data_IF_194783031759
#
_entry.id   IF_194783031759
#
_cell.length_a   1.000
_cell.length_b   1.000
_cell.length_c   1.000
_cell.angle_alpha   90.00
_cell.angle_beta   90.00
_cell.angle_gamma   90.00
#
_symmetry.space_group_name_H-M   'P 1'
#
loop_
_entity.id
_entity.type
_entity.pdbx_description
1 polymer ?
#
# COMPACT_ATOMS: atom_id res chain seq x y z
N UNK A 1 8.97 27.54 12.56
CA UNK A 1 8.65 26.64 11.71
C UNK A 1 9.91 25.21 11.59
N UNK A 2 8.82 24.05 12.63
CA UNK A 2 10.28 22.67 12.08
C UNK A 2 10.17 22.60 10.45
N UNK A 3 11.70 22.28 10.31
CA UNK A 3 12.05 21.28 9.57
C UNK A 3 11.73 20.36 9.66
N UNK A 4 10.94 19.91 9.10
CA UNK A 4 10.28 18.14 9.41
C UNK A 4 11.66 17.82 8.71
N UNK A 5 11.94 16.40 9.39
CA UNK A 5 12.73 15.56 8.93
C UNK A 5 12.46 15.25 7.22
N UNK A 6 13.23 15.51 6.59
CA UNK A 6 13.44 15.13 5.17
C UNK A 6 12.35 13.75 4.52
N UNK A 7 11.20 14.04 4.00
CA UNK A 7 10.66 12.64 3.55
C UNK A 7 11.81 11.67 2.85
N UNK A 8 11.20 10.45 3.12
CA UNK A 8 12.65 9.81 2.59
C UNK A 8 12.56 9.56 1.66
N UNK A 9 13.71 9.57 0.55
CA UNK A 9 13.43 9.09 -0.92
C UNK A 9 12.33 7.74 -0.92
N UNK A 10 11.70 8.58 -2.18
CA UNK A 10 11.10 7.23 -2.95
C UNK A 10 11.21 5.86 -3.09
N UNK A 11 12.75 5.93 -3.63
CA UNK A 11 13.22 5.10 -4.01
C UNK A 11 13.83 4.33 -2.95
N UNK A 12 14.12 4.44 -1.57
CA UNK A 12 14.86 3.69 -0.30
C UNK A 12 13.35 3.36 -0.08
N UNK A 13 11.68 4.02 0.16
CA UNK A 13 10.77 3.45 0.43
C UNK A 13 10.35 2.30 -0.82
N UNK A 14 10.58 2.76 -1.80
CA UNK A 14 10.17 1.44 -3.07
C UNK A 14 10.52 0.10 -2.65
N UNK A 15 12.61 0.29 -2.75
CA UNK A 15 13.41 -0.53 -2.24
C UNK A 15 12.92 -1.89 -1.23
N UNK A 16 12.43 -1.05 0.21
CA UNK A 16 11.72 -1.76 1.16
C UNK A 16 10.61 -2.44 1.42
N UNK A 17 9.59 -1.96 0.43
CA UNK A 17 8.60 -2.46 -0.51
C UNK A 17 8.35 -3.57 -1.47
N UNK A 18 9.66 -3.58 -2.05
CA UNK A 18 9.65 -4.46 -3.09
C UNK A 18 10.33 -6.26 -2.40
N UNK A 19 11.24 -5.77 -1.28
CA UNK A 19 11.82 -6.87 -0.73
C UNK A 19 10.61 -7.44 0.59
N UNK A 20 9.85 -6.40 0.89
CA UNK A 20 9.23 -6.59 1.62
C UNK A 20 7.89 -7.47 0.89
N UNK A 21 7.50 -7.02 -0.30
CA UNK A 21 6.42 -8.09 -0.64
C UNK A 21 6.91 -8.96 -1.51
N UNK A 22 8.46 -9.50 -2.04
CA UNK A 22 9.10 -10.74 -1.72
C UNK A 22 8.77 -11.81 -0.83
N UNK A 23 8.71 -11.06 0.28
CA UNK A 23 8.53 -12.20 1.56
C UNK A 23 9.38 -11.91 2.38
N UNK A 24 10.54 -11.34 2.00
CA UNK A 24 11.30 -11.18 3.33
C UNK A 24 10.64 -10.10 4.62
N UNK A 25 11.56 -10.51 5.19
CA UNK A 25 11.37 -10.19 6.91
C UNK A 25 11.77 -8.38 6.95
N UNK A 26 11.09 -7.78 7.79
CA UNK A 26 11.09 -6.32 8.43
C UNK A 26 12.74 -5.77 8.26
N UNK A 27 13.49 -6.67 8.76
CA UNK A 27 14.58 -6.27 9.06
C UNK A 27 15.43 -6.80 7.69
N UNK A 28 15.72 -7.56 6.81
CA UNK A 28 15.62 -7.86 5.66
C UNK A 28 15.58 -6.65 4.62
N UNK A 29 14.66 -6.96 4.67
CA UNK A 29 13.70 -5.52 3.81
C UNK A 29 14.42 -4.08 4.13
N UNK A 30 14.51 -3.57 5.41
CA UNK A 30 15.28 -2.41 5.99
C UNK A 30 16.94 -2.43 5.41
N UNK A 31 17.50 -3.29 5.57
CA UNK A 31 19.48 -3.61 5.43
C UNK A 31 18.95 -3.26 4.48
N UNK A 32 17.84 -4.09 3.12
CA UNK A 32 18.17 -3.95 1.74
C UNK A 32 18.05 -2.37 1.47
N UNK A 33 16.99 -1.77 1.88
CA UNK A 33 16.81 -0.71 1.79
C UNK A 33 17.66 0.98 2.50
N UNK A 34 18.46 0.45 3.32
CA UNK A 34 19.71 1.48 4.31
C UNK A 34 18.59 2.13 5.02
N UNK A 35 17.76 1.23 5.86
CA UNK A 35 17.21 1.80 6.51
C UNK A 35 17.28 1.30 8.17
N UNK A 36 17.37 1.96 9.38
CA UNK A 36 16.76 1.02 10.47
C UNK A 36 15.66 0.30 10.72
N UNK A 37 15.65 -0.65 11.38
CA UNK A 37 14.15 -1.31 11.32
C UNK A 37 13.52 -0.41 12.38
N UNK A 38 13.53 0.60 12.82
CA UNK A 38 12.44 1.57 13.48
C UNK A 38 11.79 2.30 12.42
N UNK A 39 13.03 3.31 11.47
CA UNK A 39 12.20 3.92 10.09
C UNK A 39 11.61 2.79 9.19
N UNK A 40 11.76 1.53 9.24
CA UNK A 40 11.14 0.53 8.53
C UNK A 40 9.67 0.52 8.86
N UNK A 41 9.49 0.12 10.49
CA UNK A 41 8.31 -0.27 11.40
C UNK A 41 7.47 1.09 11.29
N UNK A 42 8.09 2.38 11.06
CA UNK A 42 7.55 3.51 11.12
C UNK A 42 6.81 3.25 9.64
N UNK A 43 7.14 3.37 8.46
CA UNK A 43 6.45 3.53 7.22
C UNK A 43 5.90 2.27 7.00
N UNK A 44 5.97 0.77 7.50
CA UNK A 44 5.05 0.06 7.48
C UNK A 44 3.66 0.33 8.12
N UNK A 45 3.86 1.20 9.33
CA UNK A 45 2.42 1.94 10.23
C UNK A 45 1.94 2.73 9.63
N UNK A 46 2.72 3.80 8.91
CA UNK A 46 2.21 5.07 7.92
C UNK A 46 1.89 4.30 6.82
N UNK A 47 1.59 3.24 6.29
CA UNK A 47 0.91 2.64 5.69
C UNK A 47 -0.34 1.56 5.43
N UNK A 48 -0.36 1.27 6.87
CA UNK A 48 -1.00 0.06 7.33
C UNK A 48 -0.78 -1.07 6.67
N UNK A 49 0.89 -1.74 6.43
CA UNK A 49 1.18 -2.66 6.01
C UNK A 49 0.77 -3.09 4.39
N UNK A 50 0.63 -2.14 3.34
CA UNK A 50 0.21 -2.02 2.32
C UNK A 50 1.11 -1.72 1.35
N UNK A 51 1.42 -2.13 0.43
CA UNK A 51 2.38 -1.63 -0.89
C UNK A 51 1.82 0.27 -1.09
N UNK A 52 2.39 0.85 -0.99
CA UNK A 52 1.77 2.09 -1.92
C UNK A 52 2.33 2.04 -3.13
N UNK A 53 2.98 1.04 -3.68
CA UNK A 53 2.74 1.19 -5.45
C UNK A 53 3.87 1.96 -6.17
N UNK A 54 4.71 2.63 -5.24
CA UNK A 54 5.77 3.72 -6.03
C UNK A 54 6.36 2.55 -7.24
N UNK A 55 6.59 3.30 -8.28
CA UNK A 55 7.12 2.77 -9.48
C UNK A 55 8.25 3.85 -9.59
N UNK A 56 9.39 3.08 -10.16
CA UNK A 56 10.82 3.59 -10.22
C UNK A 56 10.34 5.01 -10.99
N UNK A 57 11.53 5.90 -11.18
CA UNK A 57 11.76 6.96 -12.17
C UNK A 57 11.73 6.25 -13.22
N UNK A 58 11.07 6.32 -14.52
CA UNK A 58 11.05 5.98 -15.98
C UNK A 58 11.52 7.43 -16.76
N UNK A 59 12.14 6.96 -17.45
CA UNK A 59 12.97 7.92 -18.73
C UNK A 59 12.13 8.71 -18.83
N UNK A 60 11.28 9.34 -18.84
CA UNK A 60 9.92 10.21 -18.65
C UNK A 60 10.14 11.13 -17.88
N UNK A 61 10.73 11.12 -16.50
CA UNK A 61 10.76 12.23 -15.51
C UNK A 61 12.47 11.87 -15.29
N UNK A 62 12.74 13.22 -14.79
CA UNK A 62 14.15 13.40 -14.08
C UNK A 62 14.53 12.54 -12.55
N UNK A 63 15.70 11.61 -12.38
CA UNK A 63 16.11 11.07 -11.10
C UNK A 63 16.24 12.46 -10.25
N UNK A 64 16.15 11.59 -8.67
CA UNK A 64 16.93 12.72 -7.81
C UNK A 64 18.20 13.31 -8.20
N UNK A 65 19.40 11.97 -8.79
CA UNK A 65 20.26 12.24 -9.00
C UNK A 65 21.22 13.41 -10.11
N UNK A 66 20.07 12.95 -11.49
CA UNK A 66 19.82 14.04 -12.24
C UNK A 66 19.58 15.81 -11.83
N UNK A 67 18.38 15.69 -11.07
CA UNK A 67 18.29 17.35 -10.29
C UNK A 67 19.37 17.43 -9.42
N UNK A 68 20.27 16.86 -8.74
CA UNK A 68 21.91 17.03 -7.80
C UNK A 68 22.92 17.28 -8.87
N UNK A 69 23.06 16.67 -9.97
CA UNK A 69 23.93 17.09 -11.16
C UNK A 69 23.36 18.35 -11.84
N UNK A 70 22.03 18.51 -12.12
CA UNK A 70 21.61 20.19 -12.51
C UNK A 70 21.95 20.98 -11.64
N UNK A 71 22.51 20.55 -10.07
CA UNK A 71 22.75 21.82 -9.31
C UNK A 71 23.90 21.80 -9.02
N UNK A 72 24.75 20.96 -9.32
CA UNK A 72 25.50 21.26 -9.26
C UNK A 72 27.02 21.87 -10.33
N UNK A 73 26.03 21.55 -11.75
CA UNK A 73 26.20 22.31 -13.08
C UNK A 73 25.94 23.38 -13.19
N UNK A 74 24.67 24.02 -12.64
CA UNK A 74 24.18 25.08 -12.44
C UNK A 74 24.92 26.10 -12.17
N UNK A 75 25.05 25.40 -10.77
CA UNK A 75 26.38 26.01 -10.00
C UNK A 75 27.85 26.73 -10.79
N UNK A 76 28.05 25.60 -11.19
CA UNK A 76 29.32 26.12 -12.81
C UNK A 76 29.35 26.46 -13.18
N UNK A 77 28.35 27.42 -13.57
CA UNK A 77 27.79 27.75 -14.78
C UNK A 77 27.31 27.34 -16.02
N UNK A 78 27.02 26.30 -15.93
CA UNK A 78 26.90 25.35 -17.47
C UNK A 78 25.85 26.13 -17.85
N UNK A 79 25.33 26.18 -19.24
CA UNK A 79 24.27 26.78 -19.90
C UNK A 79 23.33 25.05 -19.67
N UNK A 80 22.17 25.53 -19.74
CA UNK A 80 21.00 24.80 -20.22
C UNK A 80 21.22 23.60 -21.48
N UNK A 81 21.37 24.04 -22.46
CA UNK A 81 22.06 22.91 -23.80
C UNK A 81 23.11 22.17 -23.37
N UNK A 82 24.17 22.55 -23.09
CA UNK A 82 25.16 21.44 -21.89
C UNK A 82 25.04 20.60 -20.79
N UNK A 83 23.90 21.13 -20.13
CA UNK A 83 23.29 20.14 -18.55
C UNK A 83 22.99 19.07 -19.73
N UNK A 84 21.92 19.63 -20.64
CA UNK A 84 21.27 18.48 -21.64
C UNK A 84 22.09 17.49 -22.45
N UNK A 85 22.72 18.20 -23.03
CA UNK A 85 23.89 17.00 -23.41
C UNK A 85 24.72 15.57 -22.16
N UNK A 86 25.27 16.64 -21.77
CA UNK A 86 25.82 15.81 -20.20
C UNK A 86 24.60 14.65 -19.70
N UNK A 87 23.67 14.91 -19.54
CA UNK A 87 22.45 13.90 -18.95
C UNK A 87 21.63 12.81 -20.21
N UNK A 88 22.08 13.45 -21.48
CA UNK A 88 21.42 12.96 -22.55
C UNK A 88 20.32 12.70 -22.36
N UNK A 89 19.49 14.62 -21.94
CA UNK A 89 17.94 15.03 -22.02
C UNK A 89 18.11 16.41 -22.85
N UNK A 90 16.84 16.31 -23.05
CA UNK A 90 16.48 17.21 -24.60
C UNK A 90 16.68 18.62 -23.36
N UNK A 91 17.64 19.78 -24.34
CA UNK A 91 17.55 21.26 -23.09
C UNK A 91 16.27 21.76 -22.99
N UNK A 92 14.90 21.46 -23.45
CA UNK A 92 13.84 21.61 -23.04
C UNK A 92 13.30 21.09 -21.43
N UNK A 93 13.87 19.96 -21.41
CA UNK A 93 13.55 19.06 -20.09
C UNK A 93 13.97 20.08 -19.13
N UNK A 94 15.59 20.19 -18.90
CA UNK A 94 16.25 21.12 -17.92
C UNK A 94 16.03 22.62 -17.74
N UNK A 95 15.48 23.16 -19.04
CA UNK A 95 14.46 24.64 -18.98
C UNK A 95 13.72 25.05 -18.60
N UNK A 96 12.22 23.79 -18.61
CA UNK A 96 11.38 23.94 -18.02
C UNK A 96 11.54 23.50 -16.13
N UNK A 97 12.71 22.29 -16.16
CA UNK A 97 12.62 22.01 -14.56
C UNK A 97 13.07 23.42 -13.88
N UNK A 98 14.12 24.09 -14.31
CA UNK A 98 14.88 25.44 -13.88
C UNK A 98 13.79 26.08 -13.63
N UNK A 99 13.04 26.34 -14.61
CA UNK A 99 12.06 27.28 -15.17
C UNK A 99 10.75 27.22 -14.16
N UNK A 100 10.47 26.20 -13.51
CA UNK A 100 9.46 25.41 -12.32
C UNK A 100 10.15 25.72 -10.82
N UNK A 101 11.77 25.71 -10.97
CA UNK A 101 11.88 25.35 -9.43
C UNK A 101 12.73 26.60 -8.80
N UNK A 102 13.42 27.70 -9.82
CA UNK A 102 14.22 28.62 -9.57
C UNK A 102 12.75 29.47 -8.98
N UNK A 103 13.01 30.27 -7.90
CA UNK A 103 11.88 31.00 -7.67
C UNK A 103 12.69 32.76 -7.58
N UNK A 104 12.05 33.87 -7.40
CA UNK A 104 12.33 35.10 -7.29
C UNK A 104 13.58 35.52 -8.04
N UNK A 105 12.78 35.24 -9.08
CA UNK A 105 13.88 36.38 -10.55
C UNK A 105 15.27 35.40 -10.28
N UNK A 106 15.46 34.19 -9.46
CA UNK A 106 17.13 33.65 -9.61
C UNK A 106 18.02 33.93 -8.59
N UNK A 107 17.05 34.91 -7.17
CA UNK A 107 17.60 35.45 -6.36
C UNK A 107 17.89 34.25 -5.60
N UNK A 108 17.73 32.97 -5.84
CA UNK A 108 17.56 31.77 -4.78
C UNK A 108 18.47 30.55 -6.12
N UNK A 109 19.10 29.49 -5.63
CA UNK A 109 20.36 28.96 -6.60
C UNK A 109 19.04 27.46 -6.05
N UNK A 110 19.24 26.64 -7.27
CA UNK A 110 18.80 25.42 -7.83
C UNK A 110 18.83 24.65 -6.52
N UNK A 111 17.28 24.10 -6.23
CA UNK A 111 18.10 23.15 -4.80
C UNK A 111 17.21 21.88 -5.24
N UNK A 112 18.25 20.83 -5.75
CA UNK A 112 17.58 19.88 -6.11
C UNK A 112 16.52 19.10 -5.23
N UNK A 113 17.12 19.17 -3.85
CA UNK A 113 15.62 18.07 -2.55
C UNK A 113 14.45 18.93 -2.61
N UNK A 114 14.55 20.29 -2.62
CA UNK A 114 13.21 21.04 -2.83
C UNK A 114 12.52 20.76 -4.27
N UNK A 115 13.23 20.89 -5.35
CA UNK A 115 12.71 20.15 -6.36
C UNK A 115 11.81 19.05 -6.58
N UNK A 116 12.99 17.96 -6.14
CA UNK A 116 12.85 16.34 -5.66
C UNK A 116 11.24 16.62 -5.22
N UNK A 117 11.32 17.44 -3.69
CA UNK A 117 10.19 17.08 -2.90
C UNK A 117 8.55 17.66 -3.75
N UNK A 118 9.12 18.96 -4.38
CA UNK A 118 7.73 19.30 -5.12
C UNK A 118 6.85 18.32 -6.39
N UNK A 119 8.08 17.81 -7.07
CA UNK A 119 7.37 16.76 -7.91
C UNK A 119 7.01 15.91 -7.15
N UNK A 120 7.50 15.21 -6.32
CA UNK A 120 6.87 13.94 -5.26
C UNK A 120 5.44 14.42 -4.81
N UNK A 121 5.17 15.95 -4.12
CA UNK A 121 3.88 16.24 -3.97
C UNK A 121 3.05 16.23 -5.04
N UNK A 122 3.15 17.00 -6.07
CA UNK A 122 2.48 16.96 -7.26
C UNK A 122 2.24 15.63 -7.80
N UNK A 123 3.14 14.22 -7.73
CA UNK A 123 3.16 13.00 -8.09
C UNK A 123 1.74 12.35 -7.79
N UNK A 124 1.49 13.05 -6.05
CA UNK A 124 0.38 12.17 -5.36
C UNK A 124 -0.82 12.15 -5.75
N UNK A 125 -1.58 12.65 -6.78
CA UNK A 125 -2.49 13.25 -7.39
C UNK A 125 -3.70 12.51 -6.17
N UNK A 126 -3.77 13.10 -5.15
CA UNK A 126 -4.96 12.46 -4.62
C UNK A 126 -6.02 12.44 -4.66
N UNK A 127 -6.93 11.10 -4.95
CA UNK A 127 -8.79 11.68 -5.81
C UNK A 127 -9.45 11.17 -4.28
N UNK A 128 -10.75 11.97 -4.04
CA UNK A 128 -11.53 11.82 -3.33
C UNK A 128 -11.94 10.23 -3.09
N UNK A 129 -11.97 9.65 -1.96
CA UNK A 129 -12.39 8.09 -2.05
C UNK A 129 -13.95 8.06 -1.73
N UNK A 130 -14.54 7.36 -2.18
CA UNK A 130 -15.57 6.57 -2.39
C UNK A 130 -16.79 6.83 -0.85
N UNK A 131 -15.29 6.23 0.33
CA UNK A 131 -16.82 6.42 1.90
C UNK A 131 -16.05 7.84 2.12
N UNK A 132 -14.95 8.40 2.06
CA UNK A 132 -14.67 9.99 1.85
C UNK A 132 -15.94 10.48 1.33
N UNK A 133 -16.44 10.61 0.22
CA UNK A 133 -17.38 11.37 -0.72
C UNK A 133 -18.91 10.92 -0.34
N UNK A 134 -19.14 9.50 -0.14
CA UNK A 134 -20.21 9.02 0.46
C UNK A 134 -20.55 8.94 2.07
N UNK A 135 -21.01 9.73 2.56
CA UNK A 135 -21.21 9.59 4.08
C UNK A 135 -22.35 8.34 4.51
N UNK A 136 -23.39 8.41 4.13
CA UNK A 136 -24.41 7.63 4.17
C UNK A 136 -23.76 5.79 4.15
N UNK A 137 -23.02 5.94 2.92
CA UNK A 137 -22.28 4.41 3.24
C UNK A 137 -21.42 3.78 3.84
N UNK A 138 -20.74 5.16 4.31
CA UNK A 138 -19.57 5.38 5.41
C UNK A 138 -20.25 4.76 6.69
N UNK A 139 -21.07 5.04 6.63
CA UNK A 139 -21.96 5.12 8.22
C UNK A 139 -22.19 3.51 8.65
N UNK A 140 -22.77 3.13 7.64
CA UNK A 140 -23.54 1.94 7.03
C UNK A 140 -22.54 0.90 7.08
N UNK A 141 -21.50 1.53 6.55
CA UNK A 141 -20.03 0.16 7.05
C UNK A 141 -19.74 0.65 8.15
N UNK A 142 -19.60 1.13 8.98
CA UNK A 142 -19.31 1.95 10.34
C UNK A 142 -20.23 1.09 11.20
N UNK A 143 -21.11 1.18 10.90
CA UNK A 143 -22.13 0.47 12.07
C UNK A 143 -22.23 -1.05 11.55
N UNK A 144 -22.07 -1.66 10.44
CA UNK A 144 -21.88 -3.39 10.34
C UNK A 144 -21.02 -3.71 11.13
N UNK A 145 -19.50 -3.28 10.86
CA UNK A 145 -18.21 -3.30 11.50
C UNK A 145 -18.55 -3.16 13.05
N UNK A 146 -19.01 -2.01 13.72
CA UNK A 146 -19.09 -2.13 15.24
C UNK A 146 -20.66 -2.45 15.81
N UNK A 147 -21.46 -3.44 14.71
CA UNK A 147 -22.73 -4.15 15.33
C UNK A 147 -21.98 -5.48 16.05
N UNK A 148 -22.94 -5.68 17.03
CA UNK A 148 -22.94 -6.57 17.94
C UNK A 148 -22.59 -8.50 16.65
N UNK A 149 -23.01 -8.28 15.84
CA UNK A 149 -22.42 -9.30 14.72
C UNK A 149 -21.23 -9.10 14.06
N UNK A 150 -20.79 -8.18 14.07
CA UNK A 150 -19.26 -7.71 13.54
C UNK A 150 -19.30 -8.42 12.33
N UNK A 151 -19.76 -7.99 11.41
CA UNK A 151 -19.69 -7.94 9.90
C UNK A 151 -18.23 -8.30 9.41
N UNK A 152 -17.64 -9.29 8.44
CA UNK A 152 -16.43 -8.90 7.90
C UNK A 152 -16.66 -8.32 7.06
N UNK A 153 -15.25 -7.02 6.62
CA UNK A 153 -15.93 -6.72 4.82
C UNK A 153 -16.06 -7.05 3.68
N UNK A 154 -15.83 -8.39 3.63
CA UNK A 154 -16.68 -9.32 2.53
C UNK A 154 -17.88 -9.43 2.40
N UNK A 155 -18.48 -9.68 4.12
CA UNK A 155 -20.19 -10.34 4.46
C UNK A 155 -20.50 -8.68 4.04
N UNK A 156 -20.13 -7.73 4.46
CA UNK A 156 -20.27 -6.21 4.34
C UNK A 156 -20.58 -5.52 2.96
N UNK A 157 -20.01 -5.86 1.98
CA UNK A 157 -19.79 -5.83 0.32
C UNK A 157 -20.83 -6.48 -0.13
N UNK A 158 -21.11 -7.82 0.36
CA UNK A 158 -22.04 -8.59 -0.40
C UNK A 158 -23.49 -8.16 0.00
N UNK A 159 -23.55 -7.72 1.64
CA UNK A 159 -24.97 -7.53 2.21
C UNK A 159 -25.12 -6.13 1.32
N UNK A 160 -24.70 -4.97 1.19
CA UNK A 160 -24.98 -4.03 0.50
C UNK A 160 -25.70 -3.81 -0.67
N UNK A 161 -25.30 -5.41 -1.48
CA UNK A 161 -26.02 -5.89 -2.99
C UNK A 161 -27.30 -6.08 -2.37
N UNK A 162 -28.06 -6.20 -1.22
CA UNK A 162 -28.95 -7.12 -1.09
C UNK A 162 -29.62 -6.03 -0.06
N UNK A 163 -29.33 -5.59 0.59
CA UNK A 163 -30.21 -4.06 1.05
C UNK A 163 -30.61 -3.01 0.57
N UNK A 164 -29.46 -2.69 -0.65
CA UNK A 164 -29.61 -1.81 -1.98
C UNK A 164 -29.38 -2.28 -2.99
N UNK A 165 -30.13 -2.86 -3.61
CA UNK A 165 -30.40 -3.63 -4.75
C UNK A 165 -30.57 -2.45 -5.86
N UNK A 166 -30.92 -1.24 -6.07
CA UNK A 166 -31.19 -0.39 -6.96
C UNK A 166 -30.15 0.89 -6.93
N UNK A 167 -29.38 0.45 -5.83
CA UNK A 167 -28.39 2.02 -5.53
C UNK A 167 -27.19 1.34 -5.85
N UNK A 168 -26.16 1.91 -7.01
CA UNK A 168 -24.94 1.36 -7.29
C UNK A 168 -23.93 2.43 -6.66
N UNK A 169 -24.22 3.95 -5.76
CA UNK A 169 -23.56 4.31 -4.67
C UNK A 169 -23.04 3.55 -3.67
N UNK A 170 -23.59 2.53 -3.25
CA UNK A 170 -23.68 2.09 -2.09
C UNK A 170 -22.91 0.96 -2.36
N UNK A 171 -22.18 0.59 -3.85
CA UNK A 171 -21.75 -0.62 -4.24
C UNK A 171 -19.76 -0.07 -3.51
N UNK A 172 -19.23 -1.42 -3.05
CA UNK A 172 -17.97 -1.26 -2.44
C UNK A 172 -17.12 -2.77 -2.30
N UNK A 173 -15.75 -2.79 -2.89
CA UNK A 173 -14.91 -3.97 -2.64
C UNK A 173 -14.50 -3.55 -1.35
N UNK A 174 -14.59 -5.39 -0.65
CA UNK A 174 -14.18 -5.57 0.51
C UNK A 174 -12.89 -4.93 0.92
N UNK A 175 -11.96 -5.16 -0.52
CA UNK A 175 -10.43 -4.61 -0.10
C UNK A 175 -10.72 -2.89 0.22
N UNK A 176 -11.49 -2.13 -0.56
CA UNK A 176 -11.60 -1.15 -0.38
C UNK A 176 -11.71 -0.33 1.43
N UNK A 177 -12.76 -1.16 1.75
CA UNK A 177 -13.41 -1.27 3.23
C UNK A 177 -11.36 -2.15 4.24
N UNK A 178 -11.13 -2.40 3.97
CA UNK A 178 -9.52 -3.00 4.15
C UNK A 178 -8.71 -2.19 3.91
N UNK A 179 -8.88 -1.12 3.43
CA UNK A 179 -8.02 -0.14 2.82
C UNK A 179 -7.75 1.11 3.40
N UNK A 180 -9.45 1.36 3.92
CA UNK A 180 -9.99 2.53 4.62
C UNK A 180 -9.51 2.29 6.17
N UNK A 181 -9.41 1.10 6.85
CA UNK A 181 -9.36 0.34 7.75
C UNK A 181 -7.90 0.67 8.27
N UNK A 182 -6.78 -0.04 7.27
CA UNK A 182 -5.21 0.00 7.83
C UNK A 182 -4.22 0.82 7.69
N UNK A 183 -5.20 2.05 6.80
CA UNK A 183 -4.10 3.20 5.88
C UNK A 183 -5.17 4.10 6.92
N UNK A 184 -3.78 4.51 7.97
CA UNK A 184 -4.46 6.03 8.96
C UNK A 184 -4.24 7.20 7.81
N UNK A 185 -5.55 7.92 7.77
CA UNK A 185 -5.24 9.50 7.12
C UNK A 185 -6.43 8.64 5.37
N UNK A 186 -6.84 7.68 4.99
CA UNK A 186 -7.21 7.54 3.76
C UNK A 186 -8.35 7.95 3.49
N UNK A 187 -8.74 8.42 4.71
CA UNK A 187 -10.60 9.16 5.16
C UNK A 187 -11.42 8.00 5.06
N UNK A 188 -12.41 8.85 5.25
CA UNK A 188 -13.87 8.24 5.53
C UNK A 188 -14.54 6.93 6.70
N UNK A 189 -13.18 6.33 7.42
CA UNK A 189 -13.70 5.60 8.88
C UNK A 189 -12.64 5.88 9.67
N UNK A 190 -12.48 5.47 11.14
CA UNK A 190 -11.65 6.07 11.89
C UNK A 190 -11.50 4.93 12.21
N UNK A 191 -9.74 5.15 12.76
CA UNK A 191 -8.95 4.09 13.15
C UNK A 191 -9.35 3.00 14.06
N UNK A 192 -10.08 3.49 14.67
CA UNK A 192 -10.56 2.82 15.63
C UNK A 192 -11.42 1.27 15.57
N UNK A 193 -11.84 1.38 13.89
CA UNK A 193 -12.29 0.34 13.86
C UNK A 193 -11.93 -0.55 13.50
N UNK A 194 -10.27 -0.56 13.31
CA UNK A 194 -9.69 -2.16 12.96
C UNK A 194 -10.00 -2.75 14.31
N UNK A 195 -10.52 -2.38 15.95
CA UNK A 195 -10.56 -3.47 16.78
C UNK A 195 -11.65 -4.14 16.37
N UNK A 196 -12.68 -3.53 15.82
CA UNK A 196 -14.09 -4.17 15.30
C UNK A 196 -13.54 -5.28 14.41
N UNK A 197 -12.63 -5.54 14.07
CA UNK A 197 -11.91 -6.73 12.81
C UNK A 197 -11.67 -7.57 13.62
N UNK A 198 -12.16 -9.23 13.25
CA UNK A 198 -11.96 -10.24 13.80
C UNK A 198 -10.26 -10.52 14.39
N UNK A 199 -9.54 -10.36 13.65
CA UNK A 199 -7.97 -10.10 14.24
C UNK A 199 -7.73 -9.05 14.90
N UNK A 200 -8.41 -8.04 14.88
CA UNK A 200 -7.94 -6.58 15.82
C UNK A 200 -6.77 -5.69 15.40
N UNK A 201 -6.32 -6.37 13.90
CA UNK A 201 -5.19 -5.63 13.60
C UNK A 201 -4.78 -4.20 12.59
N UNK A 202 -4.85 -3.30 12.86
CA UNK A 202 -4.15 -2.10 12.33
C UNK A 202 -3.23 -2.30 11.44
N UNK A 203 -2.75 -3.16 11.08
CA UNK A 203 -2.32 -3.26 10.47
C UNK A 203 -2.12 -4.36 9.37
N UNK A 204 -2.01 -4.31 7.80
CA UNK A 204 -1.93 -5.80 7.04
C UNK A 204 -1.16 -6.66 7.23
N UNK A 205 -0.84 -7.86 7.42
CA UNK A 205 -0.01 -8.53 7.41
C UNK A 205 0.41 -9.19 6.02
N UNK A 206 1.35 -9.20 5.15
CA UNK A 206 1.47 -10.15 4.17
C UNK A 206 1.55 -11.68 4.08
N UNK A 207 0.71 -12.19 3.61
CA UNK A 207 0.45 -13.84 3.67
C UNK A 207 1.45 -14.28 2.96
N UNK A 208 2.54 -14.00 1.80
CA UNK A 208 3.97 -14.48 1.54
C UNK A 208 4.62 -14.52 2.83
N UNK A 209 5.17 -15.24 3.14
CA UNK A 209 6.45 -15.15 3.86
C UNK A 209 7.84 -15.94 3.55
N UNK A 210 8.69 -15.65 3.45
CA UNK A 210 10.07 -16.41 2.86
C UNK A 210 10.44 -17.81 3.93
N UNK A 211 10.28 -18.81 3.43
CA UNK A 211 10.63 -19.90 4.22
C UNK A 211 9.30 -21.09 4.66
N UNK A 212 8.46 -20.37 4.62
CA UNK A 212 6.67 -20.64 5.08
C UNK A 212 6.14 -21.03 3.93
N UNK A 213 6.35 -22.20 2.93
CA UNK A 213 5.46 -22.96 2.30
C UNK A 213 4.86 -23.56 3.13
N UNK A 214 3.71 -23.65 3.45
CA UNK A 214 2.93 -24.29 3.89
C UNK A 214 2.74 -25.63 2.89
N UNK A 215 2.79 -27.42 3.19
CA UNK A 215 2.89 -28.12 2.22
C UNK A 215 1.41 -27.89 1.54
N UNK A 216 1.23 -27.99 0.57
CA UNK A 216 -0.25 -28.69 -0.07
C UNK A 216 -0.30 -29.99 0.78
N UNK A 217 -1.62 -29.60 1.15
CA UNK A 217 -2.51 -31.05 1.84
C UNK A 217 -1.81 -32.09 2.16
N UNK A 218 -1.31 -32.34 3.45
CA UNK A 218 -0.43 -33.46 3.81
C UNK A 218 -1.08 -34.51 3.06
N UNK A 219 -0.42 -35.74 2.83
CA UNK A 219 -0.77 -36.84 1.98
C UNK A 219 -1.63 -37.69 2.61
N UNK A 220 -1.75 -37.81 3.77
CA UNK A 220 -2.56 -37.98 5.11
C UNK A 220 -3.92 -37.92 4.64
N UNK A 221 -4.15 -36.34 4.08
CA UNK A 221 -5.58 -35.59 3.93
C UNK A 221 -5.38 -35.83 2.43
N UNK A 222 -5.37 -36.90 1.66
CA UNK A 222 -5.77 -36.83 -0.02
C UNK A 222 -7.13 -37.96 0.29
N UNK A 223 -8.29 -37.80 -0.77
CA UNK A 223 -8.91 -38.80 -0.69
C UNK A 223 -8.90 -39.19 -1.30
N UNK A 224 -7.70 -39.81 -2.58
CA UNK A 224 -7.06 -40.69 -2.82
C UNK A 224 -7.06 -41.86 -1.90
N UNK A 225 -6.45 -41.41 -0.70
CA UNK A 225 -5.45 -42.30 0.13
C UNK A 225 -6.13 -42.38 1.65
N UNK A 226 -7.65 -42.37 1.26
CA UNK A 226 -8.79 -42.42 2.31
C UNK A 226 -8.91 -44.25 2.45
N UNK A 227 -8.96 -44.85 3.71
CA UNK A 227 -9.06 -46.42 3.49
C UNK A 227 -10.53 -46.44 3.04
N UNK A 228 -10.59 -47.73 2.45
CA UNK A 228 -11.40 -48.33 1.69
C UNK A 228 -12.41 -48.45 2.48
N UNK A 229 -12.63 -48.54 3.61
CA UNK A 229 -13.96 -48.90 4.79
C UNK A 229 -14.44 -47.43 5.20
N UNK A 230 -14.13 -46.57 4.63
CA UNK A 230 -14.89 -44.98 4.16
C UNK A 230 -15.77 -44.83 2.98
N UNK A 231 -15.41 -45.63 2.04
CA UNK A 231 -16.06 -45.75 0.74
C UNK A 231 -17.41 -46.53 1.06
N UNK A 232 -17.45 -47.50 1.97
CA UNK A 232 -18.77 -48.00 2.16
C UNK A 232 -19.43 -47.32 3.33
N UNK A 233 -19.28 -46.07 3.26
CA UNK A 233 -20.18 -45.38 4.69
C UNK A 233 -21.14 -46.44 5.18
N UNK A 234 -20.58 -47.39 6.10
CA UNK A 234 -20.89 -48.46 6.87
C UNK A 234 -20.44 -47.82 8.03
N UNK A 235 -20.09 -47.33 8.95
CA UNK A 235 -19.67 -47.10 9.99
C UNK A 235 -19.84 -45.26 10.78
N UNK A 236 -20.54 -44.89 11.25
CA UNK A 236 -21.18 -43.77 11.67
C UNK A 236 -19.64 -43.18 11.77
N UNK A 237 -19.59 -41.83 11.29
CA UNK A 237 -17.67 -41.39 10.89
C UNK A 237 -17.90 -41.00 9.33
N UNK A 238 -18.15 -41.81 8.87
CA UNK A 238 -17.89 -42.23 6.75
C UNK A 238 -19.21 -41.58 6.28
N UNK A 239 -20.03 -40.68 6.97
CA UNK A 239 -20.89 -39.94 6.03
C UNK A 239 -20.57 -38.51 6.22
N UNK A 240 -20.65 -38.32 4.88
CA UNK A 240 -20.63 -36.98 4.30
C UNK A 240 -21.15 -35.67 4.52
N UNK A 241 -21.90 -35.90 5.24
CA UNK A 241 -23.18 -34.91 6.39
C UNK A 241 -22.16 -34.31 7.44
N UNK A 242 -21.32 -34.91 8.43
CA UNK A 242 -20.99 -34.58 9.26
C UNK A 242 -20.13 -32.82 9.31
N UNK A 243 -20.80 -31.95 9.14
CA UNK A 243 -20.20 -30.86 9.24
C UNK A 243 -20.95 -29.63 10.09
N UNK A 244 -22.04 -30.33 10.23
CA UNK A 244 -22.60 -29.46 11.40
C UNK A 244 -23.18 -30.02 13.19
N UNK A 245 -21.91 -29.03 13.80
CA UNK A 245 -22.35 -29.56 15.10
C UNK A 245 -22.87 -30.77 16.26
N UNK A 246 -21.76 -30.91 16.98
CA UNK A 246 -22.33 -31.02 18.63
C UNK A 246 -20.96 -30.64 19.59
N UNK A 247 -21.52 -29.14 20.16
CA UNK A 247 -20.97 -28.88 21.16
C UNK A 247 -21.51 -29.57 22.53
N UNK A 248 -20.70 -30.43 23.12
CA UNK A 248 -20.97 -30.40 24.68
C UNK A 248 -19.80 -30.47 25.41
#
# INVERSE_FOLDING_TARGET
MGFGRPEMLREVVRVFWEARSSGSSDEFAAEAAGLSLSAARLIVRQHGGVNPGIRPACRRFLSFDERELIAVWRAAGCGVREIGRRLGRSPSTISRELGRNIRNEGKRPYLASSAQNRAQKLARRPKIRKLASNEALALYVAGMLTARERLSPEQISVRLRIDFPDDESMRISPETIYQCIYIQGRGGLKAELAAALRTGRAVRQPNRRAGNRKPRVPKELLISERPAEADDRAVPGHWESQCFCQAA
#
